data_IF_050768872404
#
_entry.id   IF_050768872404
#
_cell.length_a   1.000
_cell.length_b   1.000
_cell.length_c   1.000
_cell.angle_alpha   90.00
_cell.angle_beta   90.00
_cell.angle_gamma   90.00
#
_symmetry.space_group_name_H-M   'P 1'
#
loop_
_entity.id
_entity.type
_entity.pdbx_description
1 polymer ?
#
# COMPACT_ATOMS: atom_id res chain seq x y z
N UNK A 1 17.23 9.70 3.64
CA UNK A 1 15.84 10.07 4.39
C UNK A 1 15.44 9.29 3.62
N UNK A 2 14.31 8.17 3.90
CA UNK A 2 13.84 7.83 3.22
C UNK A 2 12.77 8.71 2.07
N UNK A 3 13.02 8.87 1.04
CA UNK A 3 12.25 9.55 -0.39
C UNK A 3 10.89 8.86 -0.11
N UNK A 4 9.72 10.45 0.02
CA UNK A 4 8.90 9.47 -0.04
C UNK A 4 8.23 10.66 -1.47
N UNK A 5 6.94 10.17 -2.15
CA UNK A 5 6.18 10.81 -3.24
C UNK A 5 5.16 11.49 -2.55
N UNK A 6 4.86 12.63 -2.47
CA UNK A 6 3.60 13.38 -1.82
C UNK A 6 2.78 13.48 -3.23
N UNK A 7 1.83 12.89 -2.86
CA UNK A 7 0.59 13.08 -3.97
C UNK A 7 -0.63 13.84 -3.35
N UNK A 8 -1.62 14.26 -4.46
CA UNK A 8 -2.61 15.18 -4.21
C UNK A 8 -3.79 15.02 -4.99
N UNK A 9 -4.90 14.84 -4.04
CA UNK A 9 -5.83 14.26 -5.49
C UNK A 9 -7.03 15.54 -4.72
N UNK A 10 -7.05 16.62 -5.75
CA UNK A 10 -8.51 17.03 -6.10
C UNK A 10 -9.61 16.80 -6.45
N UNK A 11 -10.42 17.12 -5.42
CA UNK A 11 -12.13 16.12 -5.22
C UNK A 11 -13.02 17.98 -5.79
N UNK A 12 -13.84 17.78 -6.89
CA UNK A 12 -14.86 18.96 -6.92
C UNK A 12 -16.09 18.74 -6.75
N UNK A 13 -16.02 18.29 -5.12
CA UNK A 13 -17.80 17.61 -4.53
C UNK A 13 -17.93 18.39 -3.19
N UNK A 14 -19.15 18.23 -2.88
CA UNK A 14 -20.02 18.83 -1.43
C UNK A 14 -19.10 18.13 0.10
N UNK A 15 -19.30 18.68 0.91
CA UNK A 15 -19.34 18.02 2.16
C UNK A 15 -20.39 16.25 2.12
N UNK A 16 -21.17 16.56 1.81
CA UNK A 16 -22.19 15.87 1.82
C UNK A 16 -21.57 14.37 0.71
N UNK A 17 -20.82 14.75 -0.35
CA UNK A 17 -20.55 13.74 -1.10
C UNK A 17 -18.84 13.19 -0.88
N UNK A 18 -18.45 14.32 -0.49
CA UNK A 18 -16.66 14.37 0.41
C UNK A 18 -17.01 13.10 1.66
N UNK A 19 -18.08 13.34 2.99
CA UNK A 19 -18.14 12.27 4.15
C UNK A 19 -18.52 10.62 3.30
N UNK A 20 -19.38 10.90 2.13
CA UNK A 20 -19.36 9.25 1.63
C UNK A 20 -18.54 8.99 0.79
N UNK A 21 -17.66 9.80 0.21
CA UNK A 21 -16.00 8.96 -0.14
C UNK A 21 -15.03 8.61 0.96
N UNK A 22 -15.20 9.45 1.71
CA UNK A 22 -14.54 9.31 2.49
C UNK A 22 -14.70 8.01 3.36
N UNK A 23 -15.90 7.72 4.16
CA UNK A 23 -16.46 6.38 4.55
C UNK A 23 -15.74 4.97 3.66
N UNK A 24 -16.06 5.39 2.34
CA UNK A 24 -15.79 3.95 1.45
C UNK A 24 -14.00 3.67 1.41
N UNK A 25 -13.18 5.10 1.40
CA UNK A 25 -11.84 4.72 0.78
C UNK A 25 -11.34 4.82 2.22
N UNK A 26 -11.71 5.31 2.96
CA UNK A 26 -10.60 5.92 4.28
C UNK A 26 -10.64 4.46 5.33
N UNK A 27 -9.56 4.54 6.17
CA UNK A 27 -9.31 3.38 7.08
C UNK A 27 -9.15 4.30 8.34
N UNK A 28 -9.44 3.74 9.65
CA UNK A 28 -8.44 4.68 10.53
C UNK A 28 -7.35 3.08 11.15
N UNK A 29 -6.23 3.36 11.59
CA UNK A 29 -5.39 2.57 12.20
C UNK A 29 -5.15 2.32 13.52
N UNK A 30 -4.14 1.50 14.21
CA UNK A 30 -4.38 1.17 15.99
C UNK A 30 -4.75 2.75 16.98
N UNK A 31 -3.60 3.79 16.03
CA UNK A 31 -3.80 5.04 17.06
C UNK A 31 -5.10 5.54 16.65
N UNK A 32 -5.95 5.34 15.53
CA UNK A 32 -6.93 6.36 15.63
C UNK A 32 -6.67 7.32 14.44
N UNK A 33 -5.71 7.19 13.77
CA UNK A 33 -5.23 8.13 12.45
C UNK A 33 -6.13 7.53 11.44
N UNK A 34 -6.61 8.63 10.81
CA UNK A 34 -7.43 8.31 9.61
C UNK A 34 -6.65 8.03 8.15
N UNK A 35 -6.35 7.32 7.42
CA UNK A 35 -5.57 6.89 6.30
C UNK A 35 -6.45 6.49 4.84
N UNK A 36 -6.05 6.95 3.41
CA UNK A 36 -6.28 6.11 2.80
C UNK A 36 -6.14 5.21 2.17
N UNK A 37 -6.92 4.20 2.72
CA UNK A 37 -6.67 2.92 2.17
C UNK A 37 -6.83 2.45 0.98
N UNK A 38 -5.52 1.91 0.73
CA UNK A 38 -5.59 1.73 -0.96
C UNK A 38 -6.36 -0.04 -1.15
N UNK A 39 -6.24 -1.39 -0.30
CA UNK A 39 -7.08 -1.72 -0.03
C UNK A 39 -8.89 -2.15 0.17
N UNK A 40 -9.10 -0.77 -0.02
CA UNK A 40 -10.75 -0.12 -0.31
C UNK A 40 -10.72 -0.27 -1.67
N UNK A 41 -9.70 0.20 -2.47
CA UNK A 41 -9.98 0.60 -3.98
C UNK A 41 -9.19 -1.04 -4.44
N UNK A 42 -8.04 -1.12 -4.44
CA UNK A 42 -7.26 -2.58 -5.05
C UNK A 42 -7.19 -3.57 -3.86
N UNK A 43 -8.09 -4.36 -3.38
CA UNK A 43 -7.81 -5.27 -2.34
C UNK A 43 -6.49 -6.27 -2.82
N UNK A 44 -5.70 -6.18 -1.42
CA UNK A 44 -4.97 -7.48 -1.69
C UNK A 44 -5.16 -8.65 -1.43
N UNK A 45 -4.91 -9.69 -1.89
CA UNK A 45 -4.76 -10.93 -1.16
C UNK A 45 -4.48 -11.35 -0.08
N UNK A 46 -5.56 -12.41 0.99
CA UNK A 46 -4.94 -12.59 2.00
C UNK A 46 -3.83 -13.28 2.18
N UNK A 47 -3.36 -13.98 1.28
CA UNK A 47 -2.52 -14.89 1.36
C UNK A 47 -0.95 -14.78 0.65
N UNK A 48 -0.19 -13.48 0.66
CA UNK A 48 0.70 -12.65 0.18
C UNK A 48 1.60 -13.03 1.03
N UNK A 49 3.08 -13.38 0.60
CA UNK A 49 4.45 -13.79 0.89
C UNK A 49 5.19 -12.67 1.08
N UNK A 50 6.00 -11.95 2.14
CA UNK A 50 7.12 -11.02 2.04
C UNK A 50 8.26 -11.29 1.65
N UNK A 51 8.66 -11.16 0.49
CA UNK A 51 9.91 -10.46 0.00
C UNK A 51 11.00 -9.96 0.68
N UNK A 52 11.77 -10.99 1.60
CA UNK A 52 12.51 -10.28 2.21
C UNK A 52 13.63 -9.88 1.55
N UNK A 53 14.16 -8.29 1.97
CA UNK A 53 15.38 -8.00 1.13
C UNK A 53 16.19 -7.95 2.44
N UNK A 54 17.32 -8.41 2.29
CA UNK A 54 18.48 -8.63 3.25
C UNK A 54 18.90 -7.08 4.03
N UNK A 55 18.59 -6.57 5.15
CA UNK A 55 19.16 -7.36 5.85
C UNK A 55 19.11 -6.38 7.30
N UNK A 56 19.09 -7.27 8.50
CA UNK A 56 19.18 -6.86 9.92
C UNK A 56 18.19 -6.86 10.75
N UNK A 57 16.46 -6.84 10.11
CA UNK A 57 15.62 -7.88 10.88
C UNK A 57 15.59 -9.59 10.86
N UNK A 58 15.63 -9.66 9.65
CA UNK A 58 15.84 -11.51 9.45
C UNK A 58 17.18 -11.75 9.87
N UNK A 59 18.38 -10.96 9.93
CA UNK A 59 19.43 -11.25 10.61
C UNK A 59 18.78 -11.49 12.40
N UNK A 60 18.02 -10.95 12.84
CA UNK A 60 17.48 -10.81 14.08
C UNK A 60 16.84 -12.33 14.61
N UNK A 61 15.90 -12.33 13.88
CA UNK A 61 14.84 -13.26 13.81
C UNK A 61 15.13 -14.89 13.18
N UNK A 62 15.98 -14.87 12.40
CA UNK A 62 16.78 -16.22 11.86
C UNK A 62 18.08 -16.74 12.82
N UNK A 63 18.71 -15.52 13.24
CA UNK A 63 19.71 -16.22 14.06
C UNK A 63 19.10 -16.84 15.57
N UNK A 64 18.28 -15.95 15.86
CA UNK A 64 17.59 -16.50 17.20
C UNK A 64 16.75 -18.12 16.91
N UNK A 65 16.47 -18.11 15.92
CA UNK A 65 15.99 -18.86 15.52
C UNK A 65 16.54 -20.56 15.19
N UNK A 66 18.15 -20.66 14.56
CA UNK A 66 18.76 -21.23 14.26
C UNK A 66 19.62 -21.51 15.42
N UNK A 67 20.31 -20.22 16.31
CA UNK A 67 20.97 -20.70 17.83
C UNK A 67 20.02 -20.77 18.81
N UNK A 68 18.51 -20.66 18.40
CA UNK A 68 17.91 -21.82 19.83
C UNK A 68 16.02 -22.50 19.31
N UNK A 69 16.60 -23.39 18.54
CA UNK A 69 15.58 -24.18 17.91
C UNK A 69 14.36 -24.99 18.79
N UNK A 70 15.05 -25.06 19.84
CA UNK A 70 14.21 -25.68 21.20
C UNK A 70 13.34 -24.86 21.93
N UNK A 71 13.38 -23.70 21.90
CA UNK A 71 12.58 -22.39 22.93
C UNK A 71 11.23 -22.10 21.90
N UNK A 72 10.67 -21.91 20.81
CA UNK A 72 9.77 -22.03 20.45
C UNK A 72 8.69 -23.20 20.29
N UNK A 73 7.57 -23.06 21.12
CA UNK A 73 6.69 -24.24 21.18
C UNK A 73 6.03 -24.09 20.37
N UNK A 74 5.94 -25.38 19.63
CA UNK A 74 6.07 -25.80 18.00
C UNK A 74 4.28 -25.29 17.53
N UNK A 75 3.15 -25.15 19.23
CA UNK A 75 2.09 -24.24 19.03
C UNK A 75 2.03 -23.17 18.79
N UNK A 76 2.86 -22.46 18.89
CA UNK A 76 3.08 -20.70 18.87
C UNK A 76 3.47 -20.82 16.94
N UNK A 77 4.25 -21.76 16.49
CA UNK A 77 4.84 -21.72 15.50
C UNK A 77 3.74 -22.48 14.16
N UNK A 78 2.67 -22.80 14.59
CA UNK A 78 1.32 -23.46 14.20
C UNK A 78 0.20 -22.29 13.82
N UNK A 79 0.28 -21.43 15.10
CA UNK A 79 -0.80 -20.29 15.23
C UNK A 79 -0.40 -19.21 14.57
N UNK A 80 1.45 -18.79 13.98
CA UNK A 80 2.26 -18.32 13.51
C UNK A 80 1.45 -18.31 11.91
N UNK A 81 2.06 -19.87 11.39
CA UNK A 81 1.56 -20.38 9.98
C UNK A 81 0.27 -20.60 9.68
N UNK A 82 -0.51 -20.69 10.74
CA UNK A 82 -1.87 -20.14 10.24
C UNK A 82 -2.34 -18.59 10.48
N UNK A 83 -2.05 -17.71 10.31
CA UNK A 83 -2.41 -16.52 10.75
C UNK A 83 -3.10 -16.09 11.22
N UNK A 84 -3.20 -17.10 12.71
CA UNK A 84 -3.63 -16.20 14.05
C UNK A 84 -2.93 -15.30 15.00
N UNK A 85 -1.97 -15.44 14.62
CA UNK A 85 -0.98 -14.42 15.53
C UNK A 85 -0.36 -13.37 14.48
N UNK A 86 -0.65 -12.06 14.19
CA UNK A 86 -0.19 -11.24 13.56
C UNK A 86 0.88 -10.44 14.55
N UNK A 87 1.18 -9.96 15.71
CA UNK A 87 2.03 -10.05 16.70
C UNK A 87 2.62 -10.37 17.49
N UNK A 88 3.94 -10.35 17.70
CA UNK A 88 4.89 -11.53 18.60
C UNK A 88 5.53 -10.30 19.41
N UNK A 89 5.49 -10.88 21.28
CA UNK A 89 6.97 -9.96 21.67
C UNK A 89 7.70 -11.26 21.98
N UNK A 90 8.92 -10.96 21.52
CA UNK A 90 9.81 -11.57 21.10
C UNK A 90 10.86 -10.72 22.14
N UNK A 91 11.50 -11.42 23.29
CA UNK A 91 12.30 -10.32 24.44
C UNK A 91 12.37 -9.14 24.76
N UNK A 92 10.50 -8.75 24.85
CA UNK A 92 10.10 -7.50 25.43
C UNK A 92 10.05 -6.64 23.65
N UNK A 93 10.19 -7.00 23.11
CA UNK A 93 10.27 -6.41 20.96
C UNK A 93 8.57 -6.85 20.70
N UNK A 94 8.26 -5.37 20.17
CA UNK A 94 6.86 -6.30 19.30
C UNK A 94 7.63 -6.40 17.62
N UNK A 95 7.11 -7.43 17.52
CA UNK A 95 7.94 -7.87 16.01
C UNK A 95 6.25 -8.45 15.42
N UNK A 96 5.95 -7.46 13.83
CA UNK A 96 5.18 -7.66 13.29
C UNK A 96 5.21 -9.16 12.12
N UNK A 97 4.72 -10.04 12.29
CA UNK A 97 4.13 -11.41 11.78
C UNK A 97 3.78 -10.96 10.11
N UNK A 98 3.60 -10.25 9.40
CA UNK A 98 2.95 -10.19 7.91
C UNK A 98 3.84 -10.96 7.46
N UNK A 99 3.33 -12.41 7.35
CA UNK A 99 3.51 -13.13 6.78
C UNK A 99 5.13 -13.66 6.18
N UNK A 100 5.95 -14.24 7.02
CA UNK A 100 7.31 -14.92 6.80
C UNK A 100 7.46 -16.45 5.47
N UNK A 101 7.82 -16.30 4.51
CA UNK A 101 8.19 -17.29 4.23
C UNK A 101 9.66 -17.51 3.43
N UNK A 102 10.48 -18.81 3.87
CA UNK A 102 12.01 -18.77 4.35
C UNK A 102 12.22 -18.81 2.82
N UNK A 103 14.08 -18.17 2.95
CA UNK A 103 14.79 -17.86 1.65
C UNK A 103 15.84 -19.67 1.55
N UNK A 104 14.41 -20.47 1.21
CA UNK A 104 15.07 -21.87 1.18
C UNK A 104 14.54 -22.40 -1.02
N UNK A 105 13.93 -21.61 -1.58
CA UNK A 105 13.96 -21.57 -2.70
C UNK A 105 13.77 -20.69 -3.86
N UNK A 106 14.84 -21.04 -5.34
CA UNK A 106 15.08 -20.30 -6.33
C UNK A 106 13.45 -19.60 -7.03
N UNK A 107 13.85 -18.89 -8.11
CA UNK A 107 12.84 -18.30 -8.90
C UNK A 107 12.40 -19.01 -9.50
N UNK A 108 13.01 -20.42 -9.78
CA UNK A 108 12.62 -21.44 -10.76
C UNK A 108 11.75 -22.51 -10.31
N UNK A 109 11.82 -22.34 -8.59
CA UNK A 109 11.40 -23.76 -7.66
C UNK A 109 9.74 -23.06 -7.72
N UNK A 110 9.98 -21.61 -7.30
CA UNK A 110 8.69 -21.24 -7.11
C UNK A 110 7.76 -20.81 -8.07
N UNK A 111 7.92 -21.00 -9.79
CA UNK A 111 6.83 -21.62 -10.68
C UNK A 111 6.22 -22.96 -10.43
N UNK A 112 6.69 -23.74 -9.60
CA UNK A 112 5.88 -25.06 -9.68
C UNK A 112 5.22 -24.93 -8.38
N UNK A 113 4.95 -23.95 -7.77
CA UNK A 113 3.62 -24.19 -6.40
C UNK A 113 2.96 -23.61 -6.87
N UNK A 114 2.18 -24.36 -7.90
CA UNK A 114 0.39 -24.38 -8.84
C UNK A 114 -0.82 -24.40 -8.26
N UNK A 115 -0.68 -24.30 -6.73
CA UNK A 115 -1.70 -24.45 -5.45
C UNK A 115 -1.27 -22.82 -5.47
N UNK A 116 -3.06 -22.13 -5.83
CA UNK A 116 -3.47 -20.89 -5.91
C UNK A 116 -2.57 -19.61 -4.41
N UNK A 117 -1.42 -19.19 -5.56
CA UNK A 117 -0.95 -17.94 -5.12
C UNK A 117 -0.20 -17.45 -4.16
N UNK A 118 1.04 -17.71 -4.15
CA UNK A 118 2.66 -17.25 -3.77
C UNK A 118 3.05 -15.86 -4.69
N UNK A 119 1.74 -14.62 -4.59
CA UNK A 119 2.19 -13.54 -4.74
C UNK A 119 3.27 -13.01 -3.99
N UNK A 120 4.12 -12.69 -4.31
CA UNK A 120 5.57 -11.78 -3.32
C UNK A 120 4.70 -10.70 -3.47
N UNK A 121 4.32 -10.06 -1.80
CA UNK A 121 4.34 -9.05 -1.52
C UNK A 121 4.42 -8.27 -2.25
N UNK A 122 5.83 -7.45 -1.65
CA UNK A 122 6.66 -6.31 -2.80
C UNK A 122 6.02 -6.58 -4.41
N UNK A 123 6.08 -7.26 -5.25
CA UNK A 123 6.27 -7.15 -6.43
C UNK A 123 4.18 -6.98 -6.58
N UNK A 124 3.10 -7.11 -5.85
CA UNK A 124 2.07 -7.22 -5.82
C UNK A 124 1.65 -5.44 -5.27
N UNK A 125 2.03 -5.36 -4.77
CA UNK A 125 2.03 -3.95 -4.42
C UNK A 125 2.53 -3.15 -5.24
N UNK A 126 3.93 -3.04 -5.45
CA UNK A 126 4.47 -2.42 -6.92
C UNK A 126 3.46 -2.34 -8.07
N UNK A 127 3.23 -3.57 -8.18
CA UNK A 127 2.49 -3.78 -9.54
C UNK A 127 0.96 -3.33 -9.56
N UNK A 128 0.20 -3.29 -8.42
CA UNK A 128 -1.53 -2.86 -8.38
C UNK A 128 -1.40 -1.65 -7.93
N UNK A 129 -0.65 -1.06 -7.11
CA UNK A 129 -0.49 0.14 -6.09
C UNK A 129 0.38 1.48 -6.57
N UNK A 130 1.32 0.51 -7.52
CA UNK A 130 2.95 1.59 -7.73
C UNK A 130 3.21 1.33 -6.80
N UNK A 131 3.28 1.41 -5.38
CA UNK A 131 4.52 1.51 -4.06
C UNK A 131 4.14 0.41 -3.26
N UNK A 132 5.47 0.65 -2.51
CA UNK A 132 5.59 -0.66 -1.51
C UNK A 132 4.52 -1.00 -0.38
N UNK A 133 4.03 0.29 -0.18
CA UNK A 133 2.92 0.68 0.97
C UNK A 133 1.86 1.02 0.93
N UNK A 134 0.95 0.99 1.45
CA UNK A 134 -0.23 1.92 1.97
C UNK A 134 0.08 3.27 2.02
N UNK A 135 -0.91 4.32 1.94
CA UNK A 135 -0.36 5.38 2.46
C UNK A 135 -0.25 6.04 3.45
N UNK A 136 0.49 7.10 3.65
CA UNK A 136 0.92 7.61 4.70
C UNK A 136 0.89 9.07 4.52
N UNK A 137 0.28 9.77 6.14
CA UNK A 137 0.59 11.13 6.07
C UNK A 137 -0.74 11.38 5.50
N UNK A 138 -1.50 10.81 5.58
CA UNK A 138 -3.04 11.26 4.83
C UNK A 138 -3.96 11.97 5.67
N UNK A 139 -4.61 12.84 4.64
CA UNK A 139 -5.31 13.69 5.37
C UNK A 139 -6.94 13.73 4.01
N UNK A 140 -8.08 14.16 4.75
CA UNK A 140 -8.84 14.55 3.11
C UNK A 140 -9.66 16.06 4.05
N UNK A 141 -9.82 16.82 3.21
CA UNK A 141 -10.35 18.62 3.56
C UNK A 141 -10.77 18.85 2.55
N UNK A 142 -11.96 18.90 2.79
CA UNK A 142 -12.76 19.97 1.92
C UNK A 142 -12.67 19.58 0.28
N UNK A 143 -11.88 19.46 -0.25
CA UNK A 143 -11.81 19.60 -1.71
C UNK A 143 -10.51 18.87 -2.20
N UNK A 144 -9.95 18.33 -0.89
CA UNK A 144 -8.77 17.48 -1.50
C UNK A 144 -8.03 16.30 -0.60
N UNK A 145 -7.46 15.42 -1.06
CA UNK A 145 -7.19 14.26 -0.28
C UNK A 145 -5.52 14.38 -0.85
N UNK A 146 -4.90 14.38 0.09
CA UNK A 146 -3.31 14.22 0.88
C UNK A 146 -2.79 13.35 0.84
N UNK A 147 -1.88 12.94 0.44
CA UNK A 147 -1.56 11.32 1.00
C UNK A 147 0.27 11.36 0.42
N UNK A 148 1.37 10.45 1.17
CA UNK A 148 2.23 10.15 0.57
C UNK A 148 2.26 9.03 0.69
N UNK A 149 3.31 8.21 -0.50
CA UNK A 149 3.47 6.87 -0.35
C UNK A 149 5.43 6.92 -0.83
N UNK A 150 5.64 5.76 -1.01
CA UNK A 150 6.98 5.21 -0.55
C UNK A 150 7.54 5.64 -2.08
N UNK A 151 8.69 6.10 -2.50
CA UNK A 151 9.28 5.98 -3.67
C UNK A 151 8.61 6.60 -5.07
N UNK A 152 7.07 6.20 -5.11
CA UNK A 152 6.95 6.39 -6.25
C UNK A 152 5.42 7.23 -6.43
N UNK A 153 5.10 7.68 -7.32
CA UNK A 153 3.14 7.72 -7.03
C UNK A 153 2.54 6.86 -7.16
N UNK A 154 0.58 6.66 -6.59
CA UNK A 154 0.36 5.71 -7.15
C UNK A 154 0.05 5.28 -8.47
N UNK A 155 0.08 3.79 -8.94
CA UNK A 155 -0.26 3.45 -10.27
C UNK A 155 -1.55 3.94 -10.64
N UNK A 156 -1.42 3.84 -11.78
CA UNK A 156 -3.08 4.77 -12.37
C UNK A 156 -3.89 3.48 -12.49
N UNK A 157 -4.02 2.09 -12.68
CA UNK A 157 -5.44 1.31 -12.28
C UNK A 157 -5.36 2.00 -10.72
N UNK A 158 -4.63 1.65 -9.49
CA UNK A 158 -4.88 2.21 -8.31
C UNK A 158 -5.75 3.60 -8.31
N UNK A 159 -5.64 4.60 -9.20
CA UNK A 159 -6.05 6.29 -9.37
C UNK A 159 -7.27 5.36 -10.21
N UNK A 160 -7.28 4.94 -11.30
CA UNK A 160 -8.61 4.33 -11.86
C UNK A 160 -10.02 4.17 -11.13
N UNK A 161 -9.61 2.88 -10.24
CA UNK A 161 -9.99 2.25 -9.20
C UNK A 161 -10.98 2.97 -8.22
N UNK A 162 -9.90 4.46 -7.63
CA UNK A 162 -10.72 5.27 -7.19
C UNK A 162 -11.58 6.15 -7.61
N UNK A 163 -11.43 6.49 -8.97
CA UNK A 163 -12.25 7.28 -10.03
C UNK A 163 -13.40 6.20 -9.94
N UNK A 164 -13.22 5.13 -10.14
CA UNK A 164 -14.49 4.06 -9.85
C UNK A 164 -15.77 4.17 -9.01
N UNK A 165 -15.16 4.49 -7.93
CA UNK A 165 -15.78 4.55 -6.42
C UNK A 165 -16.25 5.89 -6.46
N UNK A 166 -15.58 7.21 -6.89
CA UNK A 166 -16.40 8.01 -6.65
C UNK A 166 -17.40 8.00 -7.87
N UNK A 167 -17.40 7.75 -9.60
CA UNK A 167 -17.87 7.64 -10.23
C UNK A 167 -19.46 7.28 -9.79
N UNK A 168 -19.50 6.23 -8.67
CA UNK A 168 -20.54 5.10 -7.53
C UNK A 168 -21.19 6.75 -6.92
N UNK A 169 -20.66 7.68 -6.48
CA UNK A 169 -21.01 8.64 -5.87
C UNK A 169 -21.46 10.24 -6.14
N UNK A 170 -20.92 10.91 -6.92
CA UNK A 170 -20.80 11.91 -7.73
C UNK A 170 -21.01 11.94 -9.39
N UNK A 171 -21.25 10.68 -9.72
CA UNK A 171 -21.34 10.37 -10.91
C UNK A 171 -20.25 11.38 -12.16
N UNK A 172 -21.02 12.12 -13.18
CA UNK A 172 -20.43 12.61 -14.17
C UNK A 172 -19.29 13.55 -13.63
N UNK A 173 -19.29 13.77 -12.55
CA UNK A 173 -18.36 14.89 -11.98
C UNK A 173 -17.14 14.38 -11.83
N UNK A 174 -16.72 12.84 -11.41
CA UNK A 174 -15.70 12.15 -10.77
C UNK A 174 -14.48 12.66 -11.89
N UNK A 175 -15.19 12.82 -13.49
CA UNK A 175 -14.27 13.23 -14.14
C UNK A 175 -12.91 14.78 -14.13
N UNK A 176 -13.85 15.30 -13.06
CA UNK A 176 -13.22 16.39 -12.65
C UNK A 176 -12.02 15.97 -12.18
N UNK A 177 -11.54 15.09 -11.77
CA UNK A 177 -10.56 14.31 -10.50
C UNK A 177 -9.73 14.86 -11.12
N UNK A 178 -8.32 14.99 -10.54
CA UNK A 178 -6.94 14.89 -10.94
C UNK A 178 -6.07 14.69 -9.61
N UNK A 179 -5.19 13.37 -9.85
CA UNK A 179 -4.19 13.60 -8.64
C UNK A 179 -2.46 14.24 -9.17
N UNK A 180 -2.02 14.89 -8.68
CA UNK A 180 -0.76 15.28 -8.54
C UNK A 180 0.03 14.67 -7.85
N UNK A 181 1.37 14.33 -8.36
CA UNK A 181 2.31 13.74 -7.43
C UNK A 181 3.97 14.80 -7.31
N UNK A 182 4.87 14.69 -6.60
CA UNK A 182 5.82 15.05 -6.46
C UNK A 182 7.05 14.39 -5.68
N UNK A 183 8.06 14.01 -5.99
CA UNK A 183 9.09 13.26 -5.18
C UNK A 183 10.34 13.83 -5.64
N UNK A 184 10.65 14.92 -4.71
CA UNK A 184 11.69 15.74 -4.65
C UNK A 184 13.20 15.41 -4.93
N UNK A 185 13.16 13.95 -4.28
CA UNK A 185 14.46 13.68 -3.88
C UNK A 185 15.15 12.74 -4.98
N UNK A 186 14.70 12.48 -6.16
CA UNK A 186 14.73 11.58 -7.54
C UNK A 186 14.09 12.50 -8.38
N UNK A 187 13.46 13.55 -8.19
CA UNK A 187 12.95 14.44 -9.61
C UNK A 187 12.17 14.32 -10.45
N UNK A 188 10.95 13.32 -9.51
CA UNK A 188 9.57 13.05 -10.17
C UNK A 188 8.62 14.10 -9.74
N UNK A 189 7.99 13.98 -10.87
CA UNK A 189 6.66 14.55 -10.38
C UNK A 189 5.56 14.35 -11.93
N UNK A 190 4.47 14.89 -12.15
CA UNK A 190 3.61 14.43 -13.04
C UNK A 190 2.19 14.74 -12.15
N UNK A 191 1.12 13.97 -13.52
CA UNK A 191 -0.75 13.86 -12.82
C UNK A 191 -1.32 13.14 -13.35
N UNK A 192 -1.88 12.90 -13.26
CA UNK A 192 -3.38 11.86 -13.78
C UNK A 192 -4.19 12.88 -13.42
N UNK A 193 -5.14 12.59 -15.02
CA UNK A 193 -6.54 13.44 -15.51
C UNK A 193 -7.39 12.77 -16.08
N UNK A 194 -8.76 13.02 -16.13
CA UNK A 194 -9.39 12.28 -17.17
C UNK A 194 -9.95 13.48 -18.53
N UNK A 195 -9.69 12.79 -19.41
CA UNK A 195 -10.51 14.00 -20.85
C UNK A 195 -11.23 13.11 -21.40
N UNK A 196 -11.98 13.50 -21.99
CA UNK A 196 -13.08 12.59 -22.33
C UNK A 196 -13.24 11.37 -22.35
N UNK A 197 -13.81 11.21 -21.05
CA UNK A 197 -14.11 9.63 -20.40
C UNK A 197 -12.90 8.82 -20.60
N UNK A 198 -11.36 9.62 -21.26
CA UNK A 198 -10.31 8.56 -20.72
C UNK A 198 -9.37 9.11 -20.32
N UNK A 199 -8.93 8.56 -19.33
CA UNK A 199 -7.75 8.49 -18.37
C UNK A 199 -5.93 8.75 -18.95
N UNK A 200 -5.56 10.40 -18.71
CA UNK A 200 -4.34 10.87 -19.31
C UNK A 200 -3.22 10.60 -17.97
N UNK A 201 -1.57 10.68 -18.71
CA UNK A 201 -1.09 11.17 -17.16
C UNK A 201 0.13 12.00 -18.01
N UNK A 202 0.71 13.08 -17.64
CA UNK A 202 1.51 13.85 -17.66
C UNK A 202 2.83 13.77 -17.03
N UNK A 203 4.06 13.16 -17.03
CA UNK A 203 5.12 12.98 -16.56
C UNK A 203 5.79 14.15 -16.04
N UNK A 204 5.43 15.31 -17.09
CA UNK A 204 6.25 16.69 -17.28
C UNK A 204 5.74 18.01 -16.72
N UNK A 205 4.64 17.18 -15.82
CA UNK A 205 4.12 18.58 -15.41
C UNK A 205 4.48 18.98 -13.58
N UNK A 206 4.52 19.90 -14.01
CA UNK A 206 5.12 21.03 -12.32
C UNK A 206 3.40 21.81 -12.11
N UNK A 207 2.88 21.38 -11.43
CA UNK A 207 1.78 22.67 -10.57
C UNK A 207 3.03 23.96 -10.14
N UNK A 208 2.65 24.49 -11.05
CA UNK A 208 3.41 26.21 -10.44
C UNK A 208 2.77 26.11 -8.83
N UNK A 209 3.62 26.08 -7.80
CA UNK A 209 2.95 25.96 -6.40
C UNK A 209 2.83 27.76 -5.92
N UNK A 210 1.63 28.18 -6.10
CA UNK A 210 2.06 29.64 -5.49
C UNK A 210 1.78 29.82 -4.32
#
# INVERSE_FOLDING_TARGET
MPNYCFNRIRLNVTQDELEKIKEIVMSKDEFGDEYFDFNKVIKRPKNMLLRAFKANTLEAFSKYYYENPDKLEQKILDEIISNKILKVRIDGKLVNIDCYVDEKYSLEELKYYTGEMLILWYDWCVDNWGTKWNSLFSSIDKDELIFSTAWNPISLELFEGFINICKEVIGKKASDIWLYYEECGIGIFGRYFIQDEELYYDEDYREEVA
#
